data_IF_152213181611
#
_entry.id   IF_152213181611
#
_cell.length_a   1.000
_cell.length_b   1.000
_cell.length_c   1.000
_cell.angle_alpha   90.00
_cell.angle_beta   90.00
_cell.angle_gamma   90.00
#
_symmetry.space_group_name_H-M   'P 1'
#
loop_
_entity.id
_entity.type
_entity.pdbx_description
1 polymer ?
#
# COMPACT_ATOMS: atom_id res chain seq x y z
N UNK A 1 -7.47 11.69 -12.99
CA UNK A 1 -6.61 10.67 -12.49
C UNK A 1 -6.46 9.54 -13.87
N UNK A 2 -5.19 9.13 -14.18
CA UNK A 2 -5.50 7.59 -14.96
C UNK A 2 -5.78 6.56 -13.83
N UNK A 3 -6.06 5.50 -14.34
CA UNK A 3 -6.88 4.40 -13.80
C UNK A 3 -5.84 3.33 -14.40
N UNK A 4 -4.48 3.08 -13.75
CA UNK A 4 -3.75 2.04 -14.78
C UNK A 4 -3.26 0.94 -14.58
N UNK A 5 -4.25 0.17 -15.12
CA UNK A 5 -4.89 -1.09 -15.51
C UNK A 5 -3.68 -1.86 -15.91
N UNK A 6 -3.04 -1.61 -16.82
CA UNK A 6 -1.77 -1.81 -17.36
C UNK A 6 -0.26 -2.80 -16.39
N UNK A 7 -0.62 -2.38 -15.01
CA UNK A 7 0.02 -2.53 -14.25
C UNK A 7 0.24 -4.15 -13.56
N UNK A 8 -0.96 -4.95 -14.08
CA UNK A 8 -1.47 -6.40 -13.81
C UNK A 8 -1.20 -6.91 -15.76
N UNK A 9 -0.30 -6.57 -16.23
CA UNK A 9 0.49 -7.27 -17.34
C UNK A 9 1.69 -8.01 -17.05
N UNK A 10 2.24 -8.51 -17.38
CA UNK A 10 3.10 -9.61 -17.60
C UNK A 10 4.44 -8.59 -17.28
N UNK A 11 5.67 -9.29 -16.26
CA UNK A 11 6.68 -8.24 -16.42
C UNK A 11 6.48 -7.08 -15.93
N UNK A 12 5.45 -6.53 -15.46
CA UNK A 12 5.42 -5.22 -14.25
C UNK A 12 6.31 -5.59 -13.03
N UNK A 13 7.35 -4.41 -12.77
CA UNK A 13 6.98 -3.95 -11.60
C UNK A 13 6.49 -3.27 -10.82
N UNK A 14 6.01 -3.32 -9.57
CA UNK A 14 4.99 -2.18 -8.45
C UNK A 14 6.08 -2.63 -7.13
N UNK A 15 6.20 -1.74 -6.95
CA UNK A 15 6.66 -0.69 -5.57
C UNK A 15 6.01 -1.92 -4.18
N UNK A 16 6.61 -2.70 -3.37
CA UNK A 16 6.35 -3.22 -2.72
C UNK A 16 6.29 -2.82 -1.40
N UNK A 17 5.46 -3.22 -0.71
CA UNK A 17 4.66 -2.63 0.65
C UNK A 17 5.71 -2.42 1.71
N UNK A 18 5.67 -1.77 2.31
CA UNK A 18 7.30 -0.68 2.98
C UNK A 18 8.17 -0.47 2.16
N UNK A 19 8.10 -0.87 0.90
CA UNK A 19 9.57 -0.18 0.23
C UNK A 19 9.57 1.61 0.63
N UNK A 20 11.13 1.67 0.39
CA UNK A 20 11.58 3.10 0.32
C UNK A 20 11.57 3.49 -1.27
N UNK A 21 11.34 4.71 -0.99
CA UNK A 21 11.42 5.17 -2.85
C UNK A 21 12.51 6.06 -2.67
N UNK A 22 13.79 5.76 -3.67
CA UNK A 22 14.72 6.79 -4.29
C UNK A 22 14.53 7.78 -4.54
N UNK A 23 13.66 8.75 -3.53
CA UNK A 23 13.80 10.46 -3.57
C UNK A 23 14.12 10.69 -2.64
N UNK A 24 14.53 12.01 -2.74
CA UNK A 24 15.21 12.90 -1.74
C UNK A 24 15.02 13.03 -0.21
N UNK A 25 13.47 13.09 -0.15
CA UNK A 25 12.26 12.82 0.87
C UNK A 25 12.52 11.25 1.30
N UNK A 26 13.08 10.25 0.61
CA UNK A 26 12.92 8.63 1.06
C UNK A 26 11.25 8.36 1.41
N UNK A 27 10.57 8.34 0.89
CA UNK A 27 9.46 8.42 1.05
C UNK A 27 9.39 6.66 0.34
N UNK A 28 7.95 6.14 2.31
CA UNK A 28 8.26 4.93 2.16
C UNK A 28 6.30 4.21 1.41
N UNK A 29 6.11 3.36 0.79
CA UNK A 29 5.17 2.55 0.18
C UNK A 29 4.44 2.23 1.39
N UNK A 30 3.58 3.01 2.31
CA UNK A 30 2.99 2.47 3.43
C UNK A 30 1.79 2.09 3.33
N UNK A 31 1.20 1.26 3.94
CA UNK A 31 -0.34 1.00 4.03
C UNK A 31 -1.22 1.58 5.36
N UNK A 32 -2.32 2.69 4.65
CA UNK A 32 -3.03 3.36 5.67
C UNK A 32 -4.25 2.95 5.63
N UNK A 33 -5.39 3.26 6.32
CA UNK A 33 -6.53 3.16 6.49
C UNK A 33 -7.30 4.15 6.17
N UNK A 34 -8.54 3.60 5.19
CA UNK A 34 -9.96 4.41 4.62
C UNK A 34 -10.22 5.74 5.50
N UNK A 35 -10.38 5.58 6.77
CA UNK A 35 -10.22 7.39 7.43
C UNK A 35 -9.11 8.09 7.59
N UNK A 36 -7.75 7.50 7.48
CA UNK A 36 -6.71 8.11 7.14
C UNK A 36 -7.29 8.95 5.70
N UNK A 37 -7.20 8.00 4.39
CA UNK A 37 -7.38 8.80 3.41
C UNK A 37 -8.46 9.49 3.43
N UNK A 38 -9.65 9.65 3.93
CA UNK A 38 -10.69 10.85 4.05
C UNK A 38 -10.29 12.18 4.96
N UNK A 39 -9.50 11.74 5.63
CA UNK A 39 -8.56 12.97 5.95
C UNK A 39 -7.55 14.43 5.37
N UNK A 40 -7.07 13.77 4.22
CA UNK A 40 -5.97 13.90 3.47
C UNK A 40 -4.99 13.32 3.71
N UNK A 41 -4.09 13.19 3.20
CA UNK A 41 -2.78 12.50 3.45
C UNK A 41 -1.77 12.90 2.23
N UNK A 42 -0.69 13.33 2.75
CA UNK A 42 0.51 13.55 1.57
C UNK A 42 1.27 12.63 1.40
N UNK A 43 2.16 12.67 1.09
CA UNK A 43 3.39 11.68 0.43
C UNK A 43 4.61 11.55 0.88
N UNK A 44 4.45 12.86 1.93
CA UNK A 44 5.76 13.56 3.15
C UNK A 44 5.32 12.97 3.98
N UNK A 45 3.89 12.31 4.35
CA UNK A 45 3.76 11.85 5.73
C UNK A 45 4.41 10.50 6.09
N UNK A 46 5.05 10.26 5.12
CA UNK A 46 5.30 8.20 5.38
C UNK A 46 6.43 8.42 4.49
N UNK A 47 8.00 8.56 5.82
CA UNK A 47 9.25 8.67 5.31
C UNK A 47 9.46 7.21 6.03
N UNK A 48 11.05 7.36 5.87
CA UNK A 48 12.27 5.85 6.54
C UNK A 48 12.44 6.32 7.95
N UNK A 49 12.41 7.53 8.53
CA UNK A 49 13.02 8.31 9.81
C UNK A 49 11.65 8.09 10.61
N UNK A 50 10.57 7.94 9.91
CA UNK A 50 9.14 8.11 10.88
C UNK A 50 8.26 6.76 10.90
N UNK A 51 8.18 5.90 9.21
CA UNK A 51 7.00 4.98 9.25
C UNK A 51 7.45 3.80 10.04
N UNK A 52 8.62 3.11 10.99
CA UNK A 52 9.39 2.16 11.82
C UNK A 52 8.60 2.31 13.02
N UNK A 53 8.32 3.79 13.55
CA UNK A 53 7.92 4.01 14.91
C UNK A 53 6.28 4.23 14.98
N UNK A 54 5.66 4.60 13.46
CA UNK A 54 4.44 4.32 13.02
C UNK A 54 3.97 2.66 13.29
N UNK A 55 4.50 1.83 12.64
CA UNK A 55 4.34 0.20 12.56
C UNK A 55 4.71 -0.04 14.29
N UNK A 56 5.43 0.22 15.02
CA UNK A 56 5.52 0.02 16.36
C UNK A 56 3.89 0.36 17.53
N UNK A 57 3.49 1.36 16.58
CA UNK A 57 1.84 2.10 17.47
C UNK A 57 0.84 1.46 16.45
N UNK A 58 1.08 1.32 15.46
CA UNK A 58 -0.42 0.97 15.13
C UNK A 58 -0.49 -0.25 14.40
N UNK A 59 1.04 -1.46 14.28
CA UNK A 59 1.00 -2.38 14.14
C UNK A 59 0.98 -2.66 12.50
N UNK A 60 1.24 -4.03 12.53
CA UNK A 60 1.15 -4.41 10.60
C UNK A 60 -0.29 -4.16 10.05
N UNK A 61 -0.55 -3.24 9.33
CA UNK A 61 -2.01 -3.35 8.96
C UNK A 61 -2.33 -4.10 7.88
N UNK A 62 -0.81 -4.34 6.99
CA UNK A 62 -1.22 -5.44 5.80
C UNK A 62 -1.34 -6.94 6.34
N UNK A 63 -0.76 -7.37 7.64
CA UNK A 63 -0.67 -8.52 8.30
C UNK A 63 -1.95 -9.18 7.56
N UNK A 64 -3.27 -8.94 8.05
CA UNK A 64 -4.84 -8.98 7.73
C UNK A 64 -4.44 -10.08 6.20
N UNK A 65 -3.79 -9.43 4.80
CA UNK A 65 -3.86 -9.94 4.41
C UNK A 65 -3.22 -11.41 3.92
N UNK A 66 -2.30 -11.69 4.65
CA UNK A 66 -1.70 -13.30 4.74
C UNK A 66 -2.83 -14.24 5.36
N UNK A 67 -3.53 -14.29 6.02
CA UNK A 67 -5.08 -14.97 5.83
C UNK A 67 -5.72 -15.02 4.83
N UNK A 68 -5.59 -16.59 4.99
CA UNK A 68 -5.98 -17.40 3.79
C UNK A 68 -7.54 -16.91 3.29
N UNK A 69 -8.10 -16.33 2.25
CA UNK A 69 -8.98 -16.14 1.80
C UNK A 69 -9.39 -16.23 0.54
N UNK A 70 -10.78 -17.32 0.81
CA UNK A 70 -10.83 -18.14 -1.06
C UNK A 70 -10.90 -17.26 -2.03
N UNK A 71 -10.37 -17.74 -3.20
CA UNK A 71 -10.60 -16.68 -4.62
C UNK A 71 -12.36 -16.14 -4.84
N UNK A 72 -12.12 -15.01 -5.34
CA UNK A 72 -13.23 -14.33 -5.94
C UNK A 72 -13.76 -15.60 -7.43
N UNK A 73 -15.03 -15.43 -7.16
CA UNK A 73 -15.51 -16.42 -8.57
C UNK A 73 -16.16 -15.56 -8.92
N UNK A 74 -15.37 -15.11 -10.07
CA UNK A 74 -15.97 -14.16 -11.16
C UNK A 74 -16.69 -15.08 -12.16
N UNK A 75 -17.52 -16.06 -11.79
CA UNK A 75 -19.01 -16.19 -13.00
C UNK A 75 -19.79 -15.75 -11.94
N UNK A 76 -19.96 -15.34 -10.40
CA UNK A 76 -21.12 -14.76 -9.84
C UNK A 76 -21.15 -13.42 -10.06
N UNK A 77 -20.68 -12.86 -11.34
CA UNK A 77 -21.05 -11.60 -11.82
C UNK A 77 -21.12 -11.66 -13.60
N UNK A 78 -21.32 -12.67 -14.07
CA UNK A 78 -21.67 -12.83 -15.47
C UNK A 78 -23.02 -13.35 -15.69
#
# INVERSE_FOLDING_TARGET
MLVDYNQNAWGRTLASVYSVRPTPRAAVSTPVTWPEVKRGLAIDDFRLDNVPARVKRRGDLWAPLLAVKGRVDLRRFG
#
